data_IF_445914335494
#
_entry.id   IF_445914335494
#
_cell.length_a   1.000
_cell.length_b   1.000
_cell.length_c   1.000
_cell.angle_alpha   90.00
_cell.angle_beta   90.00
_cell.angle_gamma   90.00
#
_symmetry.space_group_name_H-M   'P 1'
#
loop_
_entity.id
_entity.type
_entity.pdbx_description
1 polymer ?
#
# COMPACT_ATOMS: atom_id res chain seq x y z
N UNK A 1 23.30 -5.61 -3.88
CA UNK A 1 23.15 -4.10 -3.74
C UNK A 1 22.41 -3.83 -2.44
N UNK A 2 22.60 -2.95 -1.83
CA UNK A 2 22.26 -2.28 -0.40
C UNK A 2 21.61 -1.12 -0.51
N UNK A 3 20.38 -0.82 0.72
CA UNK A 3 19.78 0.85 0.59
C UNK A 3 20.36 0.77 1.75
N UNK A 4 20.21 2.16 2.16
CA UNK A 4 20.68 2.47 3.62
C UNK A 4 19.64 3.13 4.50
N UNK A 5 19.51 2.44 5.47
CA UNK A 5 17.79 2.69 6.08
C UNK A 5 17.66 3.90 6.29
N UNK A 6 18.63 5.11 6.24
CA UNK A 6 18.25 6.42 6.41
C UNK A 6 17.44 6.60 5.08
N UNK A 7 17.31 5.98 3.82
CA UNK A 7 16.83 6.10 2.61
C UNK A 7 15.29 5.24 2.80
N UNK A 8 15.12 4.06 3.22
CA UNK A 8 13.91 3.32 3.54
C UNK A 8 13.02 4.06 4.57
N UNK A 9 13.66 4.34 5.88
CA UNK A 9 12.62 4.87 6.48
C UNK A 9 12.23 6.07 6.58
N UNK A 10 12.94 6.91 5.62
CA UNK A 10 12.56 8.92 5.86
C UNK A 10 11.35 8.77 4.31
N UNK A 11 10.01 9.01 4.74
CA UNK A 11 9.09 9.31 4.15
C UNK A 11 9.59 9.61 2.66
N UNK A 12 9.87 9.34 1.27
CA UNK A 12 10.47 9.98 0.10
C UNK A 12 9.35 9.73 -0.69
N UNK A 13 9.03 10.93 -1.30
CA UNK A 13 7.90 11.13 -2.01
C UNK A 13 8.01 10.28 -3.29
N UNK A 14 9.39 9.82 -3.58
CA UNK A 14 10.10 9.63 -4.72
C UNK A 14 10.32 7.81 -4.32
N UNK A 15 9.68 7.13 -5.27
CA UNK A 15 9.92 5.85 -5.38
C UNK A 15 11.22 5.31 -4.87
N UNK A 16 11.93 3.86 -4.51
CA UNK A 16 13.49 3.72 -4.37
C UNK A 16 13.38 2.31 -5.09
N UNK A 17 14.58 2.37 -6.75
CA UNK A 17 14.26 1.52 -7.10
C UNK A 17 15.59 0.77 -7.15
N UNK A 18 16.17 -0.64 -7.18
CA UNK A 18 17.01 -1.05 -7.41
C UNK A 18 16.84 -1.83 -8.98
N UNK A 19 18.15 -1.61 -9.83
CA UNK A 19 18.00 -2.13 -10.95
C UNK A 19 19.52 -3.51 -11.60
N UNK A 20 18.68 -4.67 -11.73
CA UNK A 20 20.07 -5.34 -12.16
C UNK A 20 20.57 -5.56 -13.40
N UNK A 21 21.64 -5.50 -14.48
CA UNK A 21 21.80 -6.03 -15.70
C UNK A 21 22.19 -7.69 -15.85
N UNK A 22 21.64 -7.72 -16.71
CA UNK A 22 21.81 -8.99 -16.99
C UNK A 22 22.54 -9.34 -18.51
N UNK A 23 23.40 -10.04 -19.01
CA UNK A 23 23.50 -10.59 -20.21
C UNK A 23 23.15 -12.11 -20.63
N UNK A 24 23.35 -11.88 -21.93
CA UNK A 24 22.29 -13.51 -22.55
C UNK A 24 24.40 -13.76 -22.59
N UNK A 25 24.11 -15.20 -22.31
CA UNK A 25 25.76 -15.67 -22.69
C UNK A 25 26.05 -15.99 -24.20
N UNK A 26 24.55 -16.48 -24.72
CA UNK A 26 24.34 -16.75 -26.21
C UNK A 26 22.94 -16.34 -26.11
N UNK A 27 23.01 -16.34 -28.15
CA UNK A 27 21.70 -15.84 -28.59
C UNK A 27 20.27 -16.50 -28.44
N UNK A 28 21.24 -17.82 -28.13
CA UNK A 28 19.90 -19.10 -28.18
C UNK A 28 19.51 -19.32 -26.82
N UNK A 29 19.63 -18.39 -25.56
CA UNK A 29 19.40 -18.59 -24.36
C UNK A 29 17.87 -17.45 -24.48
N UNK A 30 16.47 -17.63 -24.51
CA UNK A 30 15.20 -17.73 -24.27
C UNK A 30 14.58 -17.61 -23.75
N UNK A 31 15.10 -18.21 -22.48
CA UNK A 31 14.45 -18.00 -21.14
C UNK A 31 15.23 -17.36 -20.07
N UNK A 32 14.50 -16.36 -19.35
CA UNK A 32 15.20 -16.32 -18.10
C UNK A 32 14.93 -16.95 -16.74
N UNK A 33 15.43 -17.55 -15.96
CA UNK A 33 14.50 -17.83 -14.71
C UNK A 33 15.62 -17.25 -13.36
N UNK A 34 15.45 -16.90 -12.19
CA UNK A 34 16.28 -16.56 -11.05
C UNK A 34 15.39 -16.42 -10.24
N UNK A 35 15.97 -16.01 -8.88
CA UNK A 35 15.58 -15.35 -7.58
C UNK A 35 15.98 -14.52 -6.87
N UNK A 36 14.86 -13.52 -6.67
CA UNK A 36 15.52 -12.05 -5.93
C UNK A 36 15.35 -12.29 -4.73
N UNK A 37 16.16 -12.06 -3.82
CA UNK A 37 16.29 -12.00 -2.12
C UNK A 37 16.33 -10.44 -1.81
N UNK A 38 14.74 -9.90 -1.25
CA UNK A 38 14.87 -8.57 -0.99
C UNK A 38 14.81 -9.05 1.00
N UNK A 39 16.16 -8.34 1.41
CA UNK A 39 16.30 -8.77 3.26
C UNK A 39 16.57 -7.39 3.58
N UNK A 40 16.08 -7.51 5.34
CA UNK A 40 16.73 -6.72 5.81
C UNK A 40 18.05 -7.31 7.01
N UNK A 41 19.36 -7.01 6.97
CA UNK A 41 20.44 -7.45 7.90
C UNK A 41 19.82 -8.14 8.62
N UNK A 42 18.73 -7.69 9.71
CA UNK A 42 18.51 -8.82 10.95
C UNK A 42 16.85 -8.18 10.67
N UNK A 43 16.16 -9.13 10.04
CA UNK A 43 15.15 -8.88 10.04
C UNK A 43 13.96 -9.60 8.71
N UNK A 44 13.00 -9.27 8.17
CA UNK A 44 12.08 -10.24 7.19
C UNK A 44 13.14 -10.07 5.73
N UNK A 45 12.40 -11.11 5.24
CA UNK A 45 13.02 -11.39 4.05
C UNK A 45 11.87 -12.04 3.22
N UNK A 46 11.82 -11.21 1.83
CA UNK A 46 11.11 -12.35 0.33
C UNK A 46 11.88 -12.32 -0.24
N UNK A 47 11.49 -13.63 -1.09
CA UNK A 47 11.73 -13.88 -2.59
C UNK A 47 10.76 -13.84 -3.60
N UNK A 48 11.49 -13.35 -4.10
CA UNK A 48 10.43 -12.95 -5.84
C UNK A 48 11.19 -14.16 -6.93
N UNK A 49 10.53 -15.36 -7.22
CA UNK A 49 10.88 -16.18 -8.36
C UNK A 49 10.32 -15.20 -9.58
N UNK A 50 11.39 -15.23 -10.16
CA UNK A 50 11.08 -14.89 -12.17
C UNK A 50 11.22 -16.23 -12.72
N UNK A 51 10.56 -16.10 -13.66
CA UNK A 51 10.33 -17.08 -15.05
C UNK A 51 9.69 -16.34 -15.91
N UNK A 52 10.85 -15.89 -16.94
CA UNK A 52 10.26 -15.59 -18.04
C UNK A 52 10.73 -15.35 -19.57
N UNK A 53 10.09 -15.43 -20.70
CA UNK A 53 11.00 -15.69 -21.61
C UNK A 53 11.31 -14.10 -22.29
N UNK A 54 12.87 -14.22 -23.13
CA UNK A 54 12.95 -13.31 -23.12
C UNK A 54 12.79 -13.52 -24.90
N UNK A 55 11.96 -12.53 -25.01
CA UNK A 55 11.68 -12.33 -26.55
C UNK A 55 12.11 -11.40 -27.29
N UNK A 56 12.97 -11.03 -28.42
CA UNK A 56 13.18 -10.14 -28.63
C UNK A 56 12.58 -8.38 -29.52
N UNK A 57 11.63 -8.64 -29.18
CA UNK A 57 11.01 -8.12 -30.03
C UNK A 57 10.03 -6.61 -29.49
N UNK A 58 9.58 -6.64 -28.01
CA UNK A 58 8.79 -5.77 -27.50
C UNK A 58 9.23 -4.67 -26.50
N UNK A 59 9.52 -3.87 -26.75
CA UNK A 59 10.28 -1.98 -25.59
C UNK A 59 8.54 -2.27 -25.24
N UNK A 60 8.16 -3.26 -24.11
CA UNK A 60 6.96 -2.82 -23.08
C UNK A 60 7.70 -2.07 -22.56
N UNK A 61 7.24 -1.15 -22.80
CA UNK A 61 7.17 0.56 -21.51
C UNK A 61 6.75 0.02 -20.64
N UNK A 62 7.06 -0.85 -19.45
CA UNK A 62 6.68 -1.07 -18.23
C UNK A 62 6.38 0.22 -17.38
N UNK A 63 5.34 0.93 -17.71
CA UNK A 63 4.75 1.74 -16.85
C UNK A 63 4.67 2.10 -15.45
N UNK A 64 5.36 1.86 -14.78
CA UNK A 64 5.45 1.92 -13.30
C UNK A 64 4.63 2.72 -12.97
N UNK A 65 3.21 1.99 -12.57
CA UNK A 65 2.24 2.94 -12.22
C UNK A 65 2.67 3.17 -10.65
N UNK A 66 3.51 4.33 -10.48
CA UNK A 66 2.91 5.31 -9.38
C UNK A 66 1.61 5.59 -8.85
N UNK A 67 0.89 4.64 -8.48
CA UNK A 67 -0.51 4.95 -8.14
C UNK A 67 -0.60 6.33 -7.36
N UNK A 68 -0.50 7.28 -8.13
CA UNK A 68 -0.84 8.81 -7.70
C UNK A 68 -2.42 8.41 -7.16
N UNK A 69 -2.86 7.64 -6.21
CA UNK A 69 -4.09 7.58 -5.17
C UNK A 69 -4.78 9.19 -4.82
N UNK A 70 -4.10 10.31 -5.70
CA UNK A 70 -4.67 11.99 -5.09
C UNK A 70 -5.93 12.43 -6.46
N UNK A 71 -5.73 11.52 -7.17
CA UNK A 71 -7.09 12.05 -8.08
C UNK A 71 -8.44 11.55 -7.37
N UNK A 72 -8.86 11.49 -6.37
CA UNK A 72 -9.94 11.70 -5.72
C UNK A 72 -11.15 12.61 -5.91
N UNK A 73 -11.83 13.40 -7.11
CA UNK A 73 -12.70 14.53 -6.97
C UNK A 73 -13.03 14.91 -5.68
N UNK A 74 -12.74 15.80 -5.13
CA UNK A 74 -13.44 16.22 -3.88
C UNK A 74 -14.47 16.43 -3.82
N UNK A 75 -15.45 15.62 -3.01
CA UNK A 75 -16.81 15.29 -2.98
C UNK A 75 -17.03 16.45 -1.77
N UNK A 76 -18.11 17.09 -2.47
CA UNK A 76 -18.58 18.20 -1.47
C UNK A 76 -20.26 17.51 -1.20
N UNK A 77 -20.34 18.27 0.17
CA UNK A 77 -22.15 17.95 0.43
C UNK A 77 -22.31 16.53 0.87
N UNK A 78 -23.51 16.34 0.79
CA UNK A 78 -23.89 14.82 0.90
C UNK A 78 -23.38 13.43 0.84
N UNK A 79 -23.43 13.93 -0.86
CA UNK A 79 -22.28 12.72 -0.98
C UNK A 79 -21.14 12.54 -1.05
N UNK A 80 -20.48 13.71 0.03
CA UNK A 80 -18.95 13.44 0.65
C UNK A 80 -18.94 12.30 2.09
N UNK A 81 -19.89 11.95 2.64
CA UNK A 81 -20.23 11.18 3.63
C UNK A 81 -20.40 9.82 3.44
N UNK A 82 -20.71 8.78 3.72
CA UNK A 82 -21.40 7.28 3.76
C UNK A 82 -22.06 6.85 4.03
N UNK A 83 -22.37 7.68 5.64
CA UNK A 83 -23.04 7.80 6.48
C UNK A 83 -24.54 8.94 6.14
N UNK A 84 -25.75 9.59 5.87
CA UNK A 84 -26.43 10.07 5.82
C UNK A 84 -26.25 11.00 7.18
N UNK A 85 -27.05 11.68 6.70
CA UNK A 85 -27.38 13.24 7.97
C UNK A 85 -27.97 12.66 9.25
N UNK A 86 -29.33 12.11 8.89
CA UNK A 86 -30.68 11.54 9.90
C UNK A 86 -29.83 10.31 10.61
N UNK A 87 -29.41 9.45 9.91
CA UNK A 87 -28.46 8.40 10.85
C UNK A 87 -27.74 8.90 11.93
N UNK A 88 -26.46 9.70 11.22
CA UNK A 88 -25.86 10.73 12.59
C UNK A 88 -26.24 11.24 13.00
N UNK A 89 -27.51 11.94 13.35
CA UNK A 89 -28.15 12.42 14.12
C UNK A 89 -28.53 11.41 15.22
N UNK A 90 -29.04 10.22 14.91
CA UNK A 90 -29.97 9.22 15.66
C UNK A 90 -29.09 8.45 16.43
N UNK A 91 -27.57 8.16 15.78
CA UNK A 91 -26.27 7.67 16.68
C UNK A 91 -25.81 8.35 17.67
N UNK A 92 -25.77 10.11 17.05
CA UNK A 92 -25.49 10.99 18.12
C UNK A 92 -26.32 11.24 19.24
N UNK A 93 -27.73 11.33 18.54
CA UNK A 93 -28.78 10.99 20.47
C UNK A 93 -28.26 9.80 21.32
N UNK A 94 -27.96 9.05 20.79
CA UNK A 94 -28.11 7.88 21.14
C UNK A 94 -26.71 7.47 22.29
N UNK A 95 -25.65 8.23 21.44
CA UNK A 95 -24.15 7.49 22.01
C UNK A 95 -23.50 8.75 22.54
N UNK A 96 -23.92 10.11 22.20
CA UNK A 96 -23.29 11.26 22.96
C UNK A 96 -23.69 11.40 24.31
N UNK A 97 -24.94 10.79 24.76
CA UNK A 97 -25.65 10.89 26.17
C UNK A 97 -24.27 9.97 27.49
N UNK A 98 -24.00 10.64 28.27
CA UNK A 98 -23.36 9.46 29.11
C UNK A 98 -24.13 8.76 29.54
N UNK A 99 -23.99 7.23 29.97
CA UNK A 99 -24.57 6.27 30.11
C UNK A 99 -24.07 5.17 31.24
N UNK A 100 -24.60 5.25 32.42
CA UNK A 100 -23.97 4.63 33.55
C UNK A 100 -23.70 3.43 33.31
N UNK A 101 -24.53 2.39 32.27
CA UNK A 101 -24.29 1.42 32.10
C UNK A 101 -22.89 1.00 30.99
N UNK A 102 -22.19 2.11 30.46
CA UNK A 102 -21.31 2.18 29.45
C UNK A 102 -21.36 1.81 27.96
N UNK A 103 -23.01 2.34 27.58
CA UNK A 103 -23.47 1.61 26.41
C UNK A 103 -23.78 3.22 25.65
N UNK A 104 -22.48 4.32 25.63
CA UNK A 104 -22.58 5.45 25.26
C UNK A 104 -20.96 5.58 24.05
N UNK A 105 -20.53 6.72 24.01
CA UNK A 105 -19.63 6.55 22.71
C UNK A 105 -18.40 6.06 23.35
N UNK A 106 -18.08 5.95 24.36
CA UNK A 106 -16.50 5.28 24.87
C UNK A 106 -16.84 3.54 23.96
N UNK A 107 -17.75 3.22 24.46
CA UNK A 107 -18.05 1.84 23.69
C UNK A 107 -17.64 1.98 22.48
N UNK A 108 -18.34 2.66 21.71
CA UNK A 108 -18.19 2.43 20.67
C UNK A 108 -16.62 2.97 19.83
N UNK A 109 -16.43 3.93 20.64
CA UNK A 109 -14.92 4.13 20.43
C UNK A 109 -13.99 2.21 20.63
N UNK A 110 -14.30 2.02 21.87
CA UNK A 110 -13.52 0.66 21.88
C UNK A 110 -13.97 -0.52 20.66
N UNK A 111 -15.05 -0.56 20.85
CA UNK A 111 -15.37 -1.72 19.26
C UNK A 111 -14.83 -0.85 17.88
N UNK A 112 -14.93 -0.06 18.03
CA UNK A 112 -14.06 0.46 16.29
C UNK A 112 -12.31 0.78 16.55
N UNK A 113 -11.70 0.50 18.15
CA UNK A 113 -10.73 0.46 17.75
C UNK A 113 -10.49 1.74 17.40
N UNK A 114 -10.83 2.89 18.06
CA UNK A 114 -10.39 4.34 17.82
C UNK A 114 -10.21 4.76 19.64
N UNK A 115 -10.23 3.68 20.32
CA UNK A 115 -9.61 4.13 21.71
C UNK A 115 -7.97 4.29 21.26
N UNK A 116 -7.09 5.41 22.13
CA UNK A 116 -6.22 5.67 22.06
C UNK A 116 -5.27 5.18 23.25
#
# INVERSE_FOLDING_TARGET
QEVPFSRVWCSSQKPLHCAFSLERYTPATTQLSCKICVRQVKGHEQILQIQTSILENERETITFFAHDDSNFPAQMGPKAFKIPYSIRQRICATFDTPNAKGKDWQMLAQKTSINR
#
